data_IF_111687974518
#
_entry.id   IF_111687974518
#
_cell.length_a   1.000
_cell.length_b   1.000
_cell.length_c   1.000
_cell.angle_alpha   90.00
_cell.angle_beta   90.00
_cell.angle_gamma   90.00
#
_symmetry.space_group_name_H-M   'P 1'
#
loop_
_entity.id
_entity.type
_entity.pdbx_description
1 polymer ?
#
# COMPACT_ATOMS: atom_id res chain seq x y z
N UNK A 1 9.45 38.80 -28.33
CA UNK A 1 9.57 38.02 -29.67
C UNK A 1 10.21 36.28 -29.44
N UNK A 2 9.73 35.71 -29.11
CA UNK A 2 10.76 34.23 -28.90
C UNK A 2 9.21 33.40 -29.24
N UNK A 3 9.04 32.04 -30.53
CA UNK A 3 8.14 30.64 -30.17
C UNK A 3 7.78 30.40 -28.88
N UNK A 4 6.63 30.36 -28.80
CA UNK A 4 6.50 29.14 -27.68
C UNK A 4 5.57 28.32 -28.73
N UNK A 5 6.09 26.84 -29.14
CA UNK A 5 5.91 25.96 -30.03
C UNK A 5 4.97 25.24 -29.80
N UNK A 6 4.18 25.86 -30.13
CA UNK A 6 2.31 25.90 -29.91
C UNK A 6 1.69 24.17 -30.54
N UNK A 7 2.56 23.44 -30.85
CA UNK A 7 2.08 21.44 -31.44
C UNK A 7 2.24 20.72 -30.63
N UNK A 8 1.47 19.81 -30.83
CA UNK A 8 1.41 18.59 -30.34
C UNK A 8 2.92 18.12 -30.20
N UNK A 9 3.68 17.33 -29.36
CA UNK A 9 4.58 16.53 -29.47
C UNK A 9 4.05 14.69 -29.74
N UNK A 10 4.06 14.24 -30.50
CA UNK A 10 3.58 13.14 -31.21
C UNK A 10 3.83 11.79 -29.92
N UNK A 11 5.25 11.60 -29.33
CA UNK A 11 5.40 10.68 -28.45
C UNK A 11 5.21 11.18 -27.25
N UNK A 12 4.90 12.39 -26.93
CA UNK A 12 4.25 12.76 -25.76
C UNK A 12 3.22 12.27 -25.27
N UNK A 13 2.00 12.13 -26.59
CA UNK A 13 0.76 11.91 -26.54
C UNK A 13 0.94 10.44 -26.51
N UNK A 14 1.63 9.79 -26.99
CA UNK A 14 1.21 8.36 -26.99
C UNK A 14 2.26 7.74 -25.65
N UNK A 15 2.57 8.35 -24.97
CA UNK A 15 3.55 8.17 -23.47
C UNK A 15 2.12 8.40 -22.73
N UNK A 16 1.93 9.78 -22.74
CA UNK A 16 0.85 10.18 -21.90
C UNK A 16 -0.66 8.82 -21.78
N UNK A 17 -1.02 8.54 -22.89
CA UNK A 17 -1.71 7.41 -23.61
C UNK A 17 -1.44 6.07 -22.81
N UNK A 18 -0.37 5.67 -22.75
CA UNK A 18 0.51 4.56 -22.47
C UNK A 18 0.38 4.37 -20.45
N UNK A 19 0.77 5.78 -19.96
CA UNK A 19 0.44 5.93 -18.85
C UNK A 19 -0.46 5.54 -18.15
N UNK A 20 -1.83 5.77 -18.93
CA UNK A 20 -3.13 5.87 -18.38
C UNK A 20 -3.43 4.61 -18.22
N UNK A 21 -2.93 3.46 -19.08
CA UNK A 21 -3.18 1.87 -19.55
C UNK A 21 -4.53 2.12 -20.93
N UNK A 22 -4.27 3.53 -21.46
CA UNK A 22 -5.66 3.48 -22.98
C UNK A 22 -4.85 3.28 -23.96
N UNK A 23 -5.65 2.23 -24.70
CA UNK A 23 -5.43 1.92 -26.32
C UNK A 23 -5.98 3.17 -26.82
N UNK A 24 -5.76 3.01 -28.39
CA UNK A 24 -5.62 4.12 -29.11
C UNK A 24 -7.37 4.58 -29.52
N UNK A 25 -7.97 2.87 -29.35
CA UNK A 25 -9.40 3.50 -29.38
C UNK A 25 -10.07 4.08 -28.48
N UNK A 26 -9.82 3.32 -27.10
CA UNK A 26 -10.10 4.00 -26.04
C UNK A 26 -10.02 5.88 -25.87
N UNK A 27 -8.96 5.93 -26.19
CA UNK A 27 -8.71 7.45 -26.10
C UNK A 27 -9.29 8.46 -27.37
N UNK A 28 -9.54 7.54 -28.33
CA UNK A 28 -10.46 7.79 -29.53
C UNK A 28 -12.15 8.05 -29.28
N UNK A 29 -12.20 7.23 -28.44
CA UNK A 29 -13.75 7.04 -27.66
C UNK A 29 -13.64 8.50 -26.42
N UNK A 30 -13.04 8.26 -25.79
CA UNK A 30 -12.98 9.46 -24.38
C UNK A 30 -13.01 11.02 -24.93
N UNK A 31 -12.19 11.31 -26.42
CA UNK A 31 -12.38 12.64 -27.03
C UNK A 31 -13.25 13.17 -27.90
N UNK A 32 -14.56 11.66 -28.57
CA UNK A 32 -14.63 12.23 -29.58
C UNK A 32 -14.32 12.35 -30.74
N UNK A 33 -13.34 11.11 -31.26
CA UNK A 33 -12.55 11.39 -32.49
C UNK A 33 -12.57 9.79 -32.82
N UNK A 34 -11.62 9.43 -34.15
CA UNK A 34 -11.74 8.68 -34.84
C UNK A 34 -9.77 7.94 -34.46
N UNK A 35 -9.86 6.55 -33.99
CA UNK A 35 -8.93 5.33 -34.08
C UNK A 35 -7.08 6.32 -34.78
N UNK A 36 -8.27 6.21 -35.91
CA UNK A 36 -6.65 6.84 -37.29
C UNK A 36 -6.58 8.53 -36.84
N UNK A 37 -7.60 9.46 -36.37
CA UNK A 37 -7.13 10.24 -36.11
C UNK A 37 -5.82 10.28 -35.39
N UNK A 38 -6.28 9.40 -33.70
CA UNK A 38 -5.26 9.36 -32.93
C UNK A 38 -3.82 8.91 -33.40
N UNK A 39 -3.99 7.46 -34.12
CA UNK A 39 -2.82 7.09 -34.34
C UNK A 39 -2.22 8.25 -35.61
N UNK A 40 -2.72 8.90 -36.19
CA UNK A 40 -2.06 10.02 -37.31
C UNK A 40 -1.30 11.48 -36.20
N UNK A 41 -1.72 11.32 -35.49
CA UNK A 41 -1.24 12.51 -34.11
C UNK A 41 -0.19 11.74 -33.34
N UNK A 42 -0.18 10.30 -32.94
CA UNK A 42 1.13 9.94 -32.76
C UNK A 42 2.27 9.46 -33.82
N UNK A 43 1.56 9.41 -34.50
CA UNK A 43 2.98 9.17 -35.40
C UNK A 43 3.15 10.86 -36.02
N UNK A 44 2.91 12.02 -35.81
CA UNK A 44 3.09 13.02 -35.88
C UNK A 44 3.20 13.70 -37.57
N UNK A 45 1.97 12.76 -38.34
CA UNK A 45 1.69 13.00 -39.88
C UNK A 45 0.40 13.96 -39.81
N UNK A 46 -0.13 13.93 -38.61
CA UNK A 46 -0.89 15.11 -38.76
C UNK A 46 -1.40 15.97 -36.95
N UNK A 47 -1.46 17.88 -37.56
CA UNK A 47 -1.88 18.20 -36.30
C UNK A 47 -2.68 18.56 -35.62
N UNK A 48 -2.95 18.15 -34.67
CA UNK A 48 -3.98 18.37 -33.81
C UNK A 48 -4.80 19.73 -33.95
N UNK A 49 -6.24 19.53 -33.74
CA UNK A 49 -7.27 20.67 -33.87
C UNK A 49 -7.10 21.48 -32.80
N UNK A 50 -6.98 22.79 -32.40
CA UNK A 50 -7.47 23.62 -31.29
C UNK A 50 -8.52 23.07 -30.01
N UNK A 51 -10.03 22.55 -30.73
CA UNK A 51 -10.80 22.04 -30.26
C UNK A 51 -10.09 20.85 -29.17
N UNK A 52 -9.71 19.90 -29.86
CA UNK A 52 -9.28 18.42 -29.35
C UNK A 52 -7.96 18.84 -28.00
N UNK A 53 -7.58 19.86 -27.93
CA UNK A 53 -6.30 20.27 -26.95
C UNK A 53 -7.29 20.08 -25.40
N UNK A 54 -8.01 20.38 -25.43
CA UNK A 54 -8.75 20.21 -23.95
C UNK A 54 -9.18 18.97 -22.92
N UNK A 55 -10.05 18.14 -24.40
CA UNK A 55 -10.27 17.30 -24.32
C UNK A 55 -9.11 16.11 -24.12
N UNK A 56 -7.83 16.54 -24.88
CA UNK A 56 -6.83 15.27 -24.66
C UNK A 56 -5.87 15.62 -22.85
N UNK A 57 -6.30 17.09 -22.67
CA UNK A 57 -5.81 16.87 -21.33
C UNK A 57 -6.29 16.51 -20.89
N UNK A 58 -8.10 16.30 -20.85
CA UNK A 58 -9.00 16.31 -19.54
C UNK A 58 -8.58 14.42 -19.93
N UNK A 59 -8.33 13.79 -20.85
CA UNK A 59 -9.03 12.48 -21.05
C UNK A 59 -7.49 12.06 -20.33
N UNK A 60 -6.36 12.67 -20.78
CA UNK A 60 -4.94 12.06 -19.78
C UNK A 60 -4.47 12.59 -18.77
N UNK A 61 -5.62 13.66 -18.32
CA UNK A 61 -4.99 14.60 -17.18
C UNK A 61 -3.33 15.08 -17.01
N UNK A 62 -3.35 15.50 -17.68
CA UNK A 62 -2.07 16.14 -17.94
C UNK A 62 -1.76 17.64 -18.48
N UNK A 63 -1.43 18.49 -18.63
CA UNK A 63 -1.25 19.88 -18.76
C UNK A 63 -1.03 19.83 -20.16
N UNK A 64 -1.46 21.07 -21.35
CA UNK A 64 -1.09 20.71 -23.19
C UNK A 64 0.52 21.04 -22.76
N UNK A 65 1.33 21.63 -21.65
CA UNK A 65 2.12 21.82 -21.96
C UNK A 65 3.29 20.79 -22.02
N UNK A 66 2.64 19.40 -21.38
CA UNK A 66 3.34 18.80 -21.24
C UNK A 66 3.53 17.60 -22.36
N UNK A 67 2.09 17.87 -22.89
CA UNK A 67 2.09 17.03 -24.19
C UNK A 67 2.58 17.92 -25.57
N UNK A 68 3.10 19.38 -25.29
CA UNK A 68 3.36 20.11 -26.21
C UNK A 68 5.19 19.76 -26.34
N UNK A 69 5.32 19.13 -25.23
CA UNK A 69 6.99 18.73 -25.11
C UNK A 69 7.37 17.35 -25.61
N UNK A 70 8.42 17.16 -25.63
CA UNK A 70 8.90 15.94 -26.12
C UNK A 70 8.58 14.69 -25.35
N UNK A 71 8.10 13.96 -24.81
CA UNK A 71 7.93 13.54 -23.78
C UNK A 71 9.62 13.40 -22.86
N UNK A 72 9.89 14.30 -21.84
CA UNK A 72 10.97 14.59 -21.33
C UNK A 72 12.03 13.29 -21.77
N UNK A 73 12.86 12.99 -22.91
CA UNK A 73 14.14 12.46 -22.79
C UNK A 73 14.71 11.93 -21.50
N UNK A 74 14.45 12.63 -20.45
CA UNK A 74 14.79 12.10 -19.45
C UNK A 74 14.24 11.16 -18.59
N UNK A 75 13.46 10.66 -18.57
CA UNK A 75 12.40 9.74 -17.79
C UNK A 75 12.68 8.15 -18.43
N UNK A 76 12.66 8.37 -20.20
CA UNK A 76 12.95 6.80 -20.55
C UNK A 76 14.46 6.99 -21.03
N UNK A 77 15.52 8.27 -20.86
CA UNK A 77 16.87 7.54 -21.47
C UNK A 77 17.63 7.56 -20.00
N UNK A 78 17.18 8.03 -19.01
CA UNK A 78 17.26 7.66 -17.38
C UNK A 78 16.75 6.24 -17.17
N UNK A 79 15.49 5.92 -17.12
CA UNK A 79 15.22 4.58 -16.80
C UNK A 79 16.04 3.05 -17.93
N UNK A 80 16.48 4.21 -19.27
CA UNK A 80 18.04 3.10 -19.71
C UNK A 80 18.90 3.31 -19.26
N UNK A 81 19.87 4.52 -18.75
CA UNK A 81 20.81 4.83 -18.45
C UNK A 81 21.18 4.15 -16.62
N UNK A 82 19.97 4.00 -16.27
CA UNK A 82 19.87 3.09 -15.01
C UNK A 82 19.65 1.62 -14.96
N UNK A 83 18.83 1.04 -16.06
CA UNK A 83 18.82 -0.21 -16.39
C UNK A 83 17.32 -0.51 -16.01
N UNK A 84 16.29 0.48 -15.39
CA UNK A 84 15.13 0.31 -14.87
C UNK A 84 14.18 -0.87 -15.71
N UNK A 85 13.80 -1.66 -14.60
CA UNK A 85 13.01 -2.97 -15.05
C UNK A 85 11.60 -2.53 -14.81
N UNK A 86 10.34 -2.58 -15.30
CA UNK A 86 9.01 -2.42 -14.92
C UNK A 86 8.63 -3.88 -13.81
N UNK A 87 8.34 -3.80 -13.11
CA UNK A 87 7.73 -4.53 -11.99
C UNK A 87 6.45 -5.20 -12.00
N UNK A 88 5.76 -6.28 -12.60
CA UNK A 88 4.84 -6.71 -12.49
C UNK A 88 4.38 -7.14 -10.99
N UNK A 89 3.56 -6.33 -10.32
CA UNK A 89 3.33 -6.79 -9.06
C UNK A 89 1.88 -6.02 -9.01
N UNK A 90 0.81 -6.84 -8.06
CA UNK A 90 -0.39 -6.44 -7.32
C UNK A 90 0.07 -5.90 -5.88
N UNK A 91 -0.35 -4.72 -5.60
CA UNK A 91 -0.28 -4.34 -4.78
C UNK A 91 -2.05 -4.49 -3.79
N UNK A 92 -1.94 -4.56 -2.75
CA UNK A 92 -3.62 -4.14 -1.71
C UNK A 92 -3.56 -2.51 -1.85
N UNK A 93 -5.12 -2.15 -2.54
CA UNK A 93 -5.42 -0.93 -2.47
C UNK A 93 -4.78 0.26 -2.01
N UNK A 94 -5.46 -0.16 -0.19
CA UNK A 94 -4.35 0.83 0.94
C UNK A 94 -2.70 1.09 0.92
N UNK A 95 -2.13 -0.16 -0.01
CA UNK A 95 -0.87 0.07 -0.35
C UNK A 95 -0.57 1.45 -1.26
N UNK A 96 -1.69 1.24 -2.12
CA UNK A 96 -0.86 2.16 -2.96
C UNK A 96 -1.35 4.01 -2.43
N UNK A 97 -2.52 3.58 -1.61
CA UNK A 97 -2.63 5.17 -1.11
C UNK A 97 -1.09 5.30 0.08
N UNK A 98 -0.67 4.13 0.58
CA UNK A 98 0.07 4.16 1.77
C UNK A 98 1.60 4.63 0.91
N UNK A 99 2.20 4.55 -0.06
CA UNK A 99 2.81 4.55 -1.15
C UNK A 99 3.01 6.11 -1.40
N UNK A 100 1.88 6.50 -2.19
CA UNK A 100 1.55 7.99 -2.25
C UNK A 100 1.82 8.86 -1.00
N UNK A 101 1.36 8.65 -0.21
CA UNK A 101 1.34 9.71 0.88
C UNK A 101 2.70 9.38 1.47
N UNK A 102 3.47 8.38 1.57
CA UNK A 102 5.14 8.10 2.17
C UNK A 102 5.72 9.43 0.97
N UNK A 103 5.42 8.95 -0.24
CA UNK A 103 6.00 9.72 -1.49
C UNK A 103 5.88 11.33 -1.63
N UNK A 104 4.64 11.54 -1.13
CA UNK A 104 4.41 13.34 -0.59
C UNK A 104 5.08 13.75 0.72
N UNK A 105 4.91 13.15 2.07
CA UNK A 105 5.46 13.33 2.89
C UNK A 105 6.65 14.03 2.74
N UNK A 106 7.51 12.74 2.48
CA UNK A 106 8.83 12.90 2.21
C UNK A 106 9.69 13.71 1.01
N UNK A 107 8.69 13.97 -0.13
CA UNK A 107 9.36 14.41 -1.20
C UNK A 107 10.02 13.71 -2.34
N UNK A 108 10.02 11.90 -1.75
CA UNK A 108 10.38 11.17 -2.38
C UNK A 108 9.40 10.64 -3.51
N UNK A 109 10.25 10.57 -4.99
CA UNK A 109 9.20 9.59 -5.83
C UNK A 109 8.57 8.68 -5.44
N UNK A 110 7.42 7.95 -5.90
CA UNK A 110 7.44 6.42 -5.28
C UNK A 110 8.18 5.31 -6.01
N UNK A 111 8.77 5.47 -7.34
CA UNK A 111 9.80 4.62 -7.63
C UNK A 111 10.80 4.09 -6.82
N UNK A 112 11.61 5.42 -6.03
CA UNK A 112 12.62 5.58 -5.15
C UNK A 112 12.22 4.74 -3.98
N UNK A 113 10.97 5.30 -3.61
CA UNK A 113 10.61 4.63 -2.32
C UNK A 113 10.07 2.99 -2.36
N UNK A 114 9.94 2.51 -3.56
CA UNK A 114 9.95 1.04 -4.21
C UNK A 114 11.03 0.80 -4.66
N UNK A 115 12.50 1.15 -5.02
CA UNK A 115 13.66 0.81 -4.99
C UNK A 115 14.38 0.65 -3.88
N UNK A 116 14.16 1.59 -2.83
CA UNK A 116 14.25 1.27 -1.52
C UNK A 116 13.88 0.27 -0.24
N UNK A 117 12.63 -0.54 -0.88
CA UNK A 117 11.80 -1.21 -0.07
C UNK A 117 12.57 -2.27 0.50
N UNK A 118 13.59 -2.99 -0.85
CA UNK A 118 14.17 -4.09 -0.45
C UNK A 118 14.98 -3.98 0.70
N UNK A 119 16.07 -2.78 0.75
CA UNK A 119 16.71 -2.66 1.37
C UNK A 119 16.24 -2.43 2.97
N UNK A 120 15.33 -1.61 2.88
CA UNK A 120 14.60 -1.18 4.26
C UNK A 120 13.83 -2.57 4.75
N UNK A 121 13.60 -3.18 4.29
CA UNK A 121 12.94 -4.70 4.60
C UNK A 121 13.62 -5.15 5.17
N UNK A 122 14.91 -5.70 4.51
CA UNK A 122 16.10 -5.79 5.37
C UNK A 122 17.37 -5.70 6.41
N UNK A 123 16.74 -4.17 6.33
CA UNK A 123 16.88 -3.37 8.10
C UNK A 123 15.87 -4.15 9.14
N UNK A 124 15.30 -3.70 8.85
CA UNK A 124 14.16 -3.89 9.72
C UNK A 124 14.33 -6.02 9.97
N UNK A 125 14.21 -6.69 9.08
CA UNK A 125 14.11 -7.88 9.50
C UNK A 125 15.46 -8.17 10.18
N UNK A 126 16.59 -7.71 9.97
CA UNK A 126 18.07 -7.76 10.73
C UNK A 126 17.47 -7.70 11.98
N UNK A 127 17.23 -5.92 11.85
CA UNK A 127 16.89 -5.73 13.85
C UNK A 127 16.06 -6.27 14.65
N UNK A 128 15.02 -6.87 13.94
CA UNK A 128 13.99 -7.44 14.58
C UNK A 128 14.47 -9.07 15.30
N UNK A 129 15.48 -9.90 14.28
CA UNK A 129 16.13 -10.60 14.80
C UNK A 129 17.27 -11.06 15.49
N UNK A 130 18.21 -9.74 15.82
CA UNK A 130 19.01 -9.06 16.70
C UNK A 130 18.14 -8.55 17.72
N UNK A 131 17.17 -8.03 17.39
CA UNK A 131 16.12 -7.80 19.14
C UNK A 131 15.52 -8.90 19.70
N UNK A 132 15.25 -10.23 19.07
CA UNK A 132 15.40 -11.63 19.37
C UNK A 132 16.31 -12.32 20.28
N UNK A 133 17.06 -12.15 19.46
CA UNK A 133 18.41 -12.81 19.98
C UNK A 133 19.31 -12.06 21.15
N UNK A 134 18.85 -10.94 21.48
CA UNK A 134 19.25 -10.71 22.23
C UNK A 134 18.52 -10.84 23.82
N UNK A 135 17.15 -10.70 23.67
CA UNK A 135 16.50 -10.86 24.22
C UNK A 135 16.10 -12.37 24.97
N UNK A 136 16.37 -13.35 24.08
CA UNK A 136 16.32 -14.68 24.00
C UNK A 136 17.69 -14.59 25.23
N UNK A 137 19.04 -14.43 24.82
CA UNK A 137 20.19 -14.62 25.77
C UNK A 137 19.70 -13.92 26.99
N UNK A 138 19.23 -12.95 27.27
CA UNK A 138 18.80 -12.04 28.06
C UNK A 138 17.67 -12.87 29.17
N UNK A 139 17.01 -13.60 28.89
CA UNK A 139 16.11 -14.43 29.03
C UNK A 139 16.37 -15.97 29.62
N UNK A 140 17.37 -16.75 28.94
CA UNK A 140 18.32 -17.04 29.31
C UNK A 140 18.83 -17.68 30.40
N UNK A 141 20.01 -16.32 30.84
CA UNK A 141 20.78 -15.55 31.78
C UNK A 141 19.72 -15.79 33.29
N UNK A 142 18.32 -15.09 33.29
CA UNK A 142 17.38 -15.08 34.11
C UNK A 142 17.17 -16.42 34.26
N UNK A 143 16.44 -17.06 33.85
CA UNK A 143 16.53 -18.78 33.87
C UNK A 143 17.41 -19.59 34.91
N UNK A 144 18.74 -19.67 34.13
CA UNK A 144 19.91 -19.81 34.81
C UNK A 144 20.34 -19.23 36.71
N UNK A 145 19.97 -18.26 36.24
CA UNK A 145 19.81 -17.44 38.25
C UNK A 145 18.84 -17.71 38.75
N UNK A 146 17.26 -18.06 38.01
CA UNK A 146 16.53 -18.34 39.08
C UNK A 146 16.64 -20.19 39.33
N UNK A 147 16.87 -20.77 39.08
CA UNK A 147 17.42 -22.65 39.33
C UNK A 147 18.59 -22.45 40.10
N UNK A 148 19.04 -21.58 39.94
CA UNK A 148 20.44 -21.11 41.13
C UNK A 148 19.80 -20.98 42.55
N UNK A 149 19.26 -19.62 42.71
CA UNK A 149 18.28 -19.50 43.63
C UNK A 149 17.48 -20.46 44.54
N UNK A 150 16.57 -20.93 43.34
CA UNK A 150 15.80 -21.86 44.06
C UNK A 150 16.32 -23.36 45.24
N UNK A 151 17.34 -23.60 43.92
CA UNK A 151 18.08 -24.68 44.63
C UNK A 151 19.13 -24.54 45.65
N UNK A 152 19.70 -23.19 46.21
CA UNK A 152 19.90 -22.39 47.04
C UNK A 152 18.65 -22.32 48.25
N UNK A 153 17.86 -21.88 48.39
CA UNK A 153 16.76 -21.34 49.39
C UNK A 153 15.69 -22.09 49.34
N UNK A 154 14.99 -22.92 48.38
CA UNK A 154 13.59 -23.48 48.22
C UNK A 154 13.95 -25.03 47.87
N UNK A 155 14.96 -25.96 47.87
CA UNK A 155 14.90 -27.18 47.36
C UNK A 155 14.10 -28.33 47.53
N UNK A 156 13.32 -28.16 48.21
CA UNK A 156 12.19 -28.75 47.99
C UNK A 156 10.85 -28.64 46.78
N UNK A 157 11.29 -27.19 46.16
CA UNK A 157 10.49 -27.06 45.11
C UNK A 157 11.10 -27.04 43.69
N UNK A 158 12.47 -27.91 43.96
CA UNK A 158 13.24 -28.02 43.14
C UNK A 158 11.80 -28.99 41.58
N UNK A 159 11.77 -29.96 41.96
CA UNK A 159 11.11 -30.66 41.11
C UNK A 159 10.25 -29.83 40.69
N UNK A 160 9.25 -28.60 40.88
CA UNK A 160 8.57 -28.40 40.82
C UNK A 160 8.99 -26.97 39.41
N UNK A 161 9.66 -26.34 39.79
CA UNK A 161 10.53 -25.58 38.81
C UNK A 161 11.23 -26.04 37.95
N UNK A 162 11.27 -27.71 37.65
CA UNK A 162 12.34 -28.13 36.93
C UNK A 162 11.21 -28.50 35.40
N UNK A 163 10.17 -28.92 36.11
CA UNK A 163 8.76 -29.11 35.19
C UNK A 163 8.37 -28.51 34.43
N UNK A 164 8.36 -26.79 35.15
CA UNK A 164 8.40 -25.36 34.36
C UNK A 164 8.84 -25.23 33.39
N UNK A 165 10.55 -25.31 33.69
CA UNK A 165 11.85 -24.75 32.98
C UNK A 165 11.99 -25.83 31.96
N UNK A 166 11.66 -27.26 31.49
CA UNK A 166 11.00 -28.00 30.83
C UNK A 166 10.20 -27.50 29.43
N UNK A 167 9.24 -27.11 29.93
CA UNK A 167 8.00 -26.52 28.82
C UNK A 167 9.02 -25.26 28.47
N UNK A 168 9.99 -24.51 29.33
CA UNK A 168 10.39 -22.91 28.84
C UNK A 168 11.53 -23.31 27.96
N UNK A 169 12.28 -24.63 28.04
CA UNK A 169 13.38 -24.51 27.10
C UNK A 169 12.96 -25.36 25.71
N UNK A 170 11.89 -25.81 26.07
CA UNK A 170 11.32 -26.30 24.25
C UNK A 170 10.78 -24.77 23.79
N UNK A 171 10.23 -23.90 24.34
CA UNK A 171 9.85 -22.74 23.75
C UNK A 171 11.09 -21.88 23.17
N UNK A 172 12.31 -21.70 24.11
CA UNK A 172 13.52 -21.25 24.08
C UNK A 172 14.28 -21.62 22.99
N UNK A 173 14.29 -23.14 22.87
CA UNK A 173 15.00 -23.58 21.78
C UNK A 173 14.38 -23.32 20.53
N UNK A 174 12.74 -23.64 20.29
CA UNK A 174 12.14 -23.27 19.04
C UNK A 174 12.33 -21.64 18.59
N UNK A 175 12.31 -20.90 19.57
CA UNK A 175 12.70 -19.57 19.39
C UNK A 175 14.11 -19.23 18.68
N UNK A 176 15.30 -20.12 19.36
CA UNK A 176 16.97 -19.85 18.76
C UNK A 176 16.74 -20.51 17.61
N UNK A 177 16.06 -21.53 17.19
CA UNK A 177 15.70 -22.18 15.61
C UNK A 177 15.25 -20.78 15.00
N UNK A 178 14.31 -20.54 15.24
CA UNK A 178 13.23 -19.73 14.04
C UNK A 178 14.73 -18.70 14.00
N UNK A 179 15.19 -17.89 14.96
CA UNK A 179 16.27 -16.62 14.41
C UNK A 179 17.55 -17.50 13.59
N UNK A 180 17.90 -18.22 13.99
CA UNK A 180 18.84 -18.66 13.35
C UNK A 180 18.61 -19.32 11.80
N UNK A 181 17.32 -19.65 11.81
CA UNK A 181 16.44 -19.47 10.47
C UNK A 181 16.01 -18.56 9.32
N UNK A 182 16.22 -17.51 10.11
CA UNK A 182 15.95 -16.49 9.81
C UNK A 182 14.33 -16.41 9.58
N UNK A 183 13.51 -16.61 10.44
CA UNK A 183 12.30 -16.65 10.27
C UNK A 183 11.50 -15.42 10.99
N UNK A 184 11.62 -14.61 10.38
CA UNK A 184 11.48 -13.24 10.95
C UNK A 184 10.12 -13.07 11.19
N UNK A 185 9.11 -13.50 11.02
CA UNK A 185 7.26 -13.59 11.21
C UNK A 185 6.94 -14.96 12.04
N UNK A 186 8.46 -15.63 12.39
CA UNK A 186 8.14 -16.85 13.82
C UNK A 186 7.58 -17.96 13.32
N UNK A 187 7.01 -18.38 12.00
CA UNK A 187 6.41 -19.54 11.73
C UNK A 187 6.62 -20.76 11.98
N UNK A 188 8.57 -21.08 12.68
CA UNK A 188 8.87 -22.05 13.31
C UNK A 188 8.61 -22.19 15.21
N UNK A 189 7.61 -20.91 15.72
CA UNK A 189 7.65 -20.56 17.07
C UNK A 189 5.85 -21.23 16.96
N UNK A 190 5.80 -21.91 18.31
CA UNK A 190 4.43 -22.10 18.49
C UNK A 190 3.79 -20.91 19.63
N UNK A 191 3.24 -20.19 18.85
CA UNK A 191 1.95 -19.32 19.65
C UNK A 191 0.55 -18.92 19.47
N UNK A 192 0.03 -18.36 20.53
CA UNK A 192 -1.89 -18.83 20.17
C UNK A 192 -2.06 -17.84 18.57
N UNK A 193 -3.18 -17.92 17.98
CA UNK A 193 -3.57 -17.96 16.93
C UNK A 193 -4.08 -16.18 17.28
N UNK A 194 -4.33 -16.09 18.62
CA UNK A 194 -4.84 -14.73 18.57
C UNK A 194 -3.63 -13.83 18.97
N UNK A 195 -2.16 -14.15 19.13
CA UNK A 195 -1.49 -13.12 19.74
C UNK A 195 -1.08 -12.42 17.97
N UNK A 196 -0.03 -11.31 17.85
CA UNK A 196 0.79 -10.87 17.24
C UNK A 196 1.90 -11.86 16.91
N UNK A 197 2.25 -11.81 15.78
CA UNK A 197 3.80 -12.41 15.53
C UNK A 197 5.35 -11.15 16.02
N UNK A 198 6.23 -12.25 16.06
CA UNK A 198 7.28 -11.51 16.22
C UNK A 198 7.59 -9.98 15.73
N UNK A 199 7.31 -10.37 14.42
CA UNK A 199 8.09 -8.89 13.54
C UNK A 199 6.96 -8.12 13.82
N UNK A 200 5.25 -8.47 13.66
CA UNK A 200 4.52 -7.31 13.83
C UNK A 200 4.97 -6.87 15.10
N UNK A 201 5.00 -6.98 16.09
CA UNK A 201 4.83 -6.93 17.69
C UNK A 201 6.33 -5.96 17.69
N UNK A 202 7.69 -6.36 16.58
CA UNK A 202 9.01 -5.52 16.77
C UNK A 202 8.58 -4.01 15.95
N UNK A 203 7.73 -4.25 15.10
CA UNK A 203 7.04 -2.79 14.27
C UNK A 203 6.46 -2.12 14.91
N UNK A 204 5.25 -2.81 15.82
CA UNK A 204 4.69 -1.48 16.53
C UNK A 204 5.35 -1.01 17.44
N UNK A 205 6.49 -1.79 18.37
CA UNK A 205 7.89 -1.05 19.41
C UNK A 205 8.44 -0.32 18.57
N UNK A 206 8.58 -0.22 17.86
CA UNK A 206 9.41 0.83 16.55
C UNK A 206 8.52 2.04 16.18
N UNK A 207 7.05 2.11 16.41
CA UNK A 207 6.22 3.07 15.96
C UNK A 207 5.61 3.09 16.62
N UNK A 208 5.57 3.16 18.29
CA UNK A 208 4.75 4.24 19.25
C UNK A 208 5.49 5.33 20.06
N UNK A 209 6.85 5.41 19.40
CA UNK A 209 7.24 7.06 19.84
C UNK A 209 7.50 7.84 18.25
N UNK A 210 6.80 7.61 16.99
CA UNK A 210 6.75 7.88 16.45
C UNK A 210 5.62 9.51 16.21
N UNK A 211 5.76 10.54 16.06
CA UNK A 211 5.15 11.76 15.95
C UNK A 211 4.01 11.85 15.75
N UNK A 212 3.52 11.61 13.99
CA UNK A 212 2.19 10.81 13.70
C UNK A 212 3.07 9.66 13.20
N UNK A 213 2.65 8.86 14.17
CA UNK A 213 2.83 7.27 14.55
C UNK A 213 1.84 6.13 13.62
N UNK A 214 2.19 5.07 13.96
CA UNK A 214 0.99 4.04 13.09
C UNK A 214 -0.66 4.06 14.34
N UNK A 215 -1.49 4.50 12.93
CA UNK A 215 -2.80 4.21 13.95
C UNK A 215 -3.51 3.21 14.00
N UNK A 216 -3.16 2.48 13.23
CA UNK A 216 -3.73 0.60 13.26
C UNK A 216 -2.47 0.18 11.92
N UNK A 217 -2.82 -1.31 12.63
CA UNK A 217 -1.82 -2.77 12.62
C UNK A 217 -1.95 -3.51 12.88
N UNK A 218 -2.54 -4.70 11.95
CA UNK A 218 -3.62 -5.69 11.98
C UNK A 218 -2.99 -7.19 11.37
N UNK A 219 -2.87 -7.91 11.92
CA UNK A 219 -2.03 -8.93 11.40
C UNK A 219 -3.19 -10.38 11.27
N UNK A 220 -3.36 -10.93 10.13
CA UNK A 220 -3.92 -12.19 9.79
C UNK A 220 -3.05 -13.45 10.53
N UNK A 221 -3.38 -13.92 11.12
CA UNK A 221 -2.70 -15.25 11.93
C UNK A 221 -1.47 -14.98 12.28
N UNK A 222 -1.11 -13.57 12.90
CA UNK A 222 0.29 -13.57 13.74
C UNK A 222 1.45 -13.26 12.25
N UNK A 223 1.71 -13.79 11.38
CA UNK A 223 2.35 -13.86 10.08
C UNK A 223 2.57 -12.90 8.95
N UNK A 224 1.58 -12.28 8.91
CA UNK A 224 1.22 -11.60 7.44
C UNK A 224 0.47 -9.83 8.04
N UNK A 225 1.43 -8.67 7.69
CA UNK A 225 0.19 -7.65 8.11
C UNK A 225 -0.67 -7.48 7.12
N UNK A 226 -1.79 -7.50 7.58
CA UNK A 226 -3.22 -7.64 6.41
C UNK A 226 -3.49 -6.47 6.13
N UNK A 227 -3.35 -5.02 7.70
CA UNK A 227 -4.31 -4.00 7.38
C UNK A 227 -3.35 -3.24 8.27
N UNK A 228 -2.50 -1.61 7.80
CA UNK A 228 -2.53 -0.85 8.48
C UNK A 228 -2.69 0.48 8.54
N UNK A 229 -2.31 1.53 9.18
CA UNK A 229 -2.71 2.71 8.98
C UNK A 229 -1.78 4.04 9.42
N UNK A 230 -1.06 4.80 8.68
CA UNK A 230 -0.09 5.87 9.16
C UNK A 230 -0.88 7.41 8.78
N UNK A 231 -0.48 8.37 9.56
CA UNK A 231 -0.73 9.74 9.15
C UNK A 231 -1.99 10.00 8.86
N UNK A 232 -3.00 9.56 9.37
CA UNK A 232 -4.63 9.44 9.18
C UNK A 232 -4.68 11.38 9.36
N UNK A 233 -3.91 12.23 10.27
CA UNK A 233 -4.36 13.25 9.93
C UNK A 233 -3.21 14.42 9.37
N UNK A 234 -2.27 13.87 8.68
CA UNK A 234 -1.77 14.36 7.85
C UNK A 234 -2.74 14.34 6.35
N UNK A 235 -3.50 13.00 6.45
CA UNK A 235 -4.24 12.92 5.18
C UNK A 235 -5.36 13.62 5.29
N UNK A 236 -6.11 14.06 6.33
CA UNK A 236 -7.49 14.95 6.52
C UNK A 236 -6.96 16.46 6.30
N UNK A 237 -5.31 17.02 6.93
CA UNK A 237 -5.30 18.16 6.00
C UNK A 237 -4.81 18.46 4.61
N UNK A 238 -4.51 17.43 4.01
CA UNK A 238 -3.79 17.21 2.47
C UNK A 238 -5.57 17.77 1.92
N UNK A 239 -6.51 16.81 2.45
CA UNK A 239 -8.10 16.39 1.55
C UNK A 239 -8.65 17.87 1.77
N UNK A 240 -8.65 18.08 2.99
CA UNK A 240 -9.15 19.39 4.17
C UNK A 240 -10.83 18.24 3.82
N UNK A 241 -11.82 18.95 4.35
CA UNK A 241 -12.87 18.57 4.77
C UNK A 241 -14.11 18.76 3.94
N UNK A 242 -15.50 17.52 3.24
CA UNK A 242 -16.72 17.78 2.53
C UNK A 242 -17.71 18.76 3.27
N UNK A 243 -18.57 18.90 2.94
CA UNK A 243 -19.53 19.39 3.17
C UNK A 243 -20.16 18.49 3.49
N UNK A 244 -20.75 17.45 3.56
CA UNK A 244 -21.66 15.91 3.55
C UNK A 244 -20.86 14.50 4.23
N UNK A 245 -19.64 14.71 4.14
CA UNK A 245 -19.02 13.21 4.42
C UNK A 245 -17.64 14.02 5.43
N UNK A 246 -18.24 13.33 6.70
CA UNK A 246 -17.30 13.22 7.75
C UNK A 246 -15.89 13.35 7.57
N UNK A 247 -14.45 13.93 7.95
CA UNK A 247 -13.44 13.43 7.69
C UNK A 247 -12.66 12.14 7.68
N UNK A 248 -13.63 11.57 8.85
CA UNK A 248 -13.30 9.89 9.50
C UNK A 248 -13.61 8.87 7.76
N UNK A 249 -14.90 9.42 7.51
CA UNK A 249 -14.95 8.67 6.16
C UNK A 249 -14.35 8.59 4.81
N UNK A 250 -13.43 10.18 4.94
CA UNK A 250 -12.51 10.44 3.56
C UNK A 250 -11.28 9.89 3.94
N UNK A 251 -10.88 9.73 4.96
CA UNK A 251 -9.69 9.30 5.15
C UNK A 251 -10.25 7.60 4.94
N UNK A 252 -10.93 6.87 5.59
CA UNK A 252 -11.18 5.70 5.12
C UNK A 252 -11.51 5.16 4.08
N UNK A 253 -12.20 6.19 2.86
CA UNK A 253 -12.81 5.84 1.75
C UNK A 253 -11.02 6.20 1.01
N UNK A 254 -10.52 7.09 1.41
CA UNK A 254 -9.40 6.83 0.51
C UNK A 254 -7.99 6.03 0.86
N UNK A 255 -7.96 5.64 1.88
CA UNK A 255 -6.97 4.74 3.19
C UNK A 255 -7.70 3.37 2.05
N UNK A 256 -8.47 2.99 2.09
CA UNK A 256 -9.15 2.28 1.23
C UNK A 256 -9.15 2.01 -0.54
N UNK A 257 -8.68 2.91 -0.41
CA UNK A 257 -8.47 3.52 -2.11
C UNK A 257 -10.01 3.16 -2.61
N UNK A 258 -10.74 3.55 -2.47
CA UNK A 258 -12.04 4.21 -2.94
C UNK A 258 -12.26 5.50 -3.33
N UNK A 259 -11.68 6.41 -3.00
CA UNK A 259 -10.89 7.27 -3.51
C UNK A 259 -9.66 7.78 -3.70
N UNK A 260 -8.95 8.28 -4.77
CA UNK A 260 -7.85 8.59 -5.47
C UNK A 260 -7.46 9.26 -4.87
N UNK A 261 -6.70 9.69 -3.60
CA UNK A 261 -5.24 10.56 -3.18
C UNK A 261 -5.05 11.44 -3.95
N UNK A 262 -4.43 11.11 -4.92
CA UNK A 262 -3.95 11.89 -6.46
C UNK A 262 -5.17 12.72 -6.93
N UNK A 263 -6.22 12.25 -7.24
CA UNK A 263 -7.03 13.10 -8.08
C UNK A 263 -7.87 13.86 -6.82
N UNK A 264 -7.84 13.85 -5.67
CA UNK A 264 -8.63 14.88 -4.72
C UNK A 264 -7.51 15.83 -4.53
N UNK A 265 -5.81 15.73 -4.74
CA UNK A 265 -4.92 16.20 -4.39
C UNK A 265 -4.95 17.76 -6.32
N UNK A 266 -5.29 16.82 -7.10
CA UNK A 266 -5.13 17.40 -8.11
C UNK A 266 -5.99 18.11 -8.47
N UNK A 267 -7.46 17.92 -7.59
CA UNK A 267 -8.44 18.64 -7.98
C UNK A 267 -8.63 20.14 -6.73
N UNK A 268 -8.51 19.52 -5.54
CA UNK A 268 -8.14 20.92 -4.92
C UNK A 268 -6.78 22.04 -5.06
N UNK A 269 -6.15 21.39 -5.65
CA UNK A 269 -5.21 22.23 -6.43
C UNK A 269 -5.61 23.41 -8.12
N UNK A 270 -7.03 22.74 -8.38
CA UNK A 270 -7.38 23.74 -9.75
C UNK A 270 -8.56 24.03 -9.54
N UNK A 271 -9.60 23.70 -8.55
CA UNK A 271 -10.55 23.79 -8.38
C UNK A 271 -10.68 25.32 -7.32
N UNK A 272 -12.22 25.61 -7.26
CA UNK A 272 -12.42 27.09 -6.44
C UNK A 272 -12.63 26.36 -5.10
N UNK A 273 -12.84 26.15 -4.01
CA UNK A 273 -13.11 25.89 -2.96
C UNK A 273 -14.21 25.37 -2.50
N UNK A 274 -15.04 25.80 -3.32
CA UNK A 274 -16.18 25.30 -3.32
C UNK A 274 -17.29 24.44 -4.55
N UNK A 275 -16.28 24.58 -5.61
CA UNK A 275 -16.23 23.94 -6.88
C UNK A 275 -15.39 22.32 -5.98
N UNK A 276 -14.13 22.50 -5.17
CA UNK A 276 -13.78 21.04 -4.93
C UNK A 276 -14.68 20.82 -3.55
N UNK A 277 -15.23 20.96 -2.63
CA UNK A 277 -16.16 20.35 -2.09
C UNK A 277 -17.65 19.78 -2.61
N UNK A 278 -17.71 20.24 -3.60
CA UNK A 278 -19.28 19.61 -4.17
C UNK A 278 -18.76 18.54 -5.14
N UNK A 279 -17.23 18.68 -5.34
CA UNK A 279 -16.83 17.75 -6.23
C UNK A 279 -16.40 16.34 -5.25
N UNK A 280 -16.23 16.78 -3.99
CA UNK A 280 -15.65 15.72 -2.66
C UNK A 280 -16.45 15.36 -2.41
N UNK A 281 -17.70 16.28 -2.17
CA UNK A 281 -19.18 15.25 -1.64
C UNK A 281 -19.60 14.10 -2.76
N UNK A 282 -19.84 14.71 -4.03
CA UNK A 282 -19.90 13.61 -4.94
C UNK A 282 -19.11 12.39 -5.14
N UNK A 283 -17.97 13.01 -5.25
CA UNK A 283 -17.03 11.22 -5.45
C UNK A 283 -17.19 10.26 -4.19
N UNK A 284 -17.09 11.34 -2.84
CA UNK A 284 -17.23 10.37 -1.51
C UNK A 284 -18.72 9.64 -1.71
N UNK A 285 -19.97 9.95 -2.36
CA UNK A 285 -21.16 9.88 -2.23
C UNK A 285 -21.10 8.02 -3.36
N UNK A 286 -20.12 8.48 -4.26
CA UNK A 286 -20.23 7.64 -5.42
C UNK A 286 -19.08 6.59 -4.83
N UNK A 287 -17.93 6.61 -4.38
CA UNK A 287 -17.05 5.73 -3.69
C UNK A 287 -18.06 4.82 -2.57
N UNK A 288 -18.61 5.36 -1.37
CA UNK A 288 -19.34 4.74 -0.97
C UNK A 288 -20.47 3.48 -1.34
N UNK A 289 -21.22 3.93 -3.01
CA UNK A 289 -22.13 3.19 -3.33
C UNK A 289 -21.24 2.13 -4.26
N UNK A 290 -19.89 2.17 -4.47
CA UNK A 290 -19.71 1.39 -4.66
C UNK A 290 -18.98 0.30 -4.07
N UNK A 291 -18.55 0.66 -2.79
CA UNK A 291 -17.73 -0.06 -1.70
C UNK A 291 -19.28 -0.99 -1.17
N UNK A 292 -20.43 -0.43 -1.34
CA UNK A 292 -21.80 -0.97 -0.70
C UNK A 292 -22.02 -2.18 -2.19
N UNK A 293 -21.90 -2.10 -3.01
CA UNK A 293 -21.82 -2.79 -4.54
C UNK A 293 -21.09 -3.81 -4.14
N UNK A 294 -20.01 -3.43 -3.97
CA UNK A 294 -18.81 -4.58 -3.80
C UNK A 294 -18.88 -5.27 -2.50
N UNK A 295 -19.02 -5.09 -1.48
CA UNK A 295 -19.71 -5.81 -0.39
C UNK A 295 -21.18 -7.06 -0.24
N UNK A 296 -22.30 -5.95 -1.49
CA UNK A 296 -23.32 -7.01 -1.69
C UNK A 296 -22.55 -8.06 -2.37
N UNK A 297 -22.10 -7.56 -3.66
CA UNK A 297 -21.35 -8.83 -4.64
C UNK A 297 -20.64 -9.79 -3.73
N UNK A 298 -19.44 -9.60 -2.76
CA UNK A 298 -19.20 -10.81 -2.07
C UNK A 298 -19.78 -11.91 -1.23
N UNK A 299 -20.68 -11.19 -0.40
CA UNK A 299 -21.95 -11.44 0.40
C UNK A 299 -22.81 -12.51 -0.56
N UNK A 300 -22.79 -11.84 -1.67
CA UNK A 300 -23.77 -13.06 -2.93
C UNK A 300 -22.61 -14.19 -3.39
N UNK A 301 -21.56 -13.79 -3.08
CA UNK A 301 -20.51 -15.22 -3.86
C UNK A 301 -20.58 -15.85 -2.60
N UNK A 302 -20.49 -15.39 -1.09
CA UNK A 302 -19.92 -16.03 -0.16
C UNK A 302 -21.62 -17.06 0.08
N UNK A 303 -22.69 -16.51 -0.09
CA UNK A 303 -24.05 -17.22 0.10
C UNK A 303 -24.11 -18.79 -0.92
N UNK A 304 -24.06 -18.26 -2.35
CA UNK A 304 -23.57 -19.46 -3.26
C UNK A 304 -22.60 -20.22 -2.62
N UNK A 305 -21.45 -19.89 -2.08
CA UNK A 305 -20.67 -20.97 -2.03
C UNK A 305 -20.84 -22.04 -0.69
N UNK A 306 -21.84 -21.23 -0.05
CA UNK A 306 -22.23 -22.09 1.33
C UNK A 306 -23.71 -22.62 0.81
N UNK A 307 -24.01 -22.53 -0.11
CA UNK A 307 -25.32 -23.62 -0.37
C UNK A 307 -25.02 -24.10 -1.35
N UNK A 308 -23.80 -24.04 -2.27
CA UNK A 308 -23.24 -25.38 -2.72
C UNK A 308 -22.75 -26.46 -2.34
N UNK A 309 -22.23 -26.02 -1.05
CA UNK A 309 -21.78 -27.62 -0.02
C UNK A 309 -22.43 -27.78 0.81
N UNK A 310 -23.38 -27.78 0.85
CA UNK A 310 -24.78 -28.46 1.84
C UNK A 310 -24.75 -29.59 0.71
N UNK A 311 -25.25 -29.45 -1.06
CA UNK A 311 -25.38 -30.50 -1.61
C UNK A 311 -24.33 -31.73 -1.53
N UNK A 312 -23.35 -31.58 -1.22
CA UNK A 312 -22.58 -32.65 -1.29
C UNK A 312 -22.53 -33.50 0.34
N UNK A 313 -23.19 -33.13 1.00
CA UNK A 313 -23.48 -34.00 2.44
C UNK A 313 -24.31 -34.69 2.49
N UNK A 314 -25.38 -34.60 1.71
CA UNK A 314 -26.94 -35.69 1.40
C UNK A 314 -26.37 -36.72 1.01
N UNK A 315 -25.55 -36.98 0.19
CA UNK A 315 -25.41 -38.06 -0.60
C UNK A 315 -24.48 -39.84 0.11
N UNK A 316 -24.21 -39.26 1.26
CA UNK A 316 -23.46 -40.46 1.76
C UNK A 316 -24.49 -40.51 3.57
N UNK A 317 -25.46 -41.38 3.14
CA UNK A 317 -26.26 -42.29 4.37
C UNK A 317 -26.96 -43.13 3.87
#
# INVERSE_FOLDING_TARGET
>A
MTDQSTDLDPQALKAARQRRGMTQEQLAQRIECTKDTVSRWERGVAKVRPRFRNRLCDALSVAWSKLSKAPAESDEARDRLFGRVPIRASIRTHGRTALKLVALRYGIPEHQVLELAPLLFFVLAERSLMARSQRLSEIESAFEELDANVSKSLAHLGPVVMARSISADDALTNEEKSVRQRDVFGHLIDWPAQDEGPFVYFIRELTEDLPDGLEKLESYDGTTVDDYRFAGENLRQLVGEGTNATPDELVEQIWRGDLDLGECIGKKARLSEEDYHHWLDGASNEAAAESRRRWQEHLDLFIDSASSGEDQNEGQS
#
